data_IF_990001344641
#
_entry.id   IF_990001344641
#
_cell.length_a   1.000
_cell.length_b   1.000
_cell.length_c   1.000
_cell.angle_alpha   90.00
_cell.angle_beta   90.00
_cell.angle_gamma   90.00
#
_symmetry.space_group_name_H-M   'P 1'
#
loop_
_entity.id
_entity.type
_entity.pdbx_description
1 polymer ?
#
# COMPACT_ATOMS: atom_id res chain seq x y z
N UNK A 1 14.50 9.34 6.06
CA UNK A 1 14.43 8.22 6.42
C UNK A 1 14.19 7.53 4.65
N UNK A 2 15.46 6.54 4.61
CA UNK A 2 14.91 6.27 3.34
C UNK A 2 14.42 4.47 3.30
N UNK A 3 13.06 4.21 1.99
CA UNK A 3 13.14 3.09 1.91
C UNK A 3 13.00 2.36 1.10
N UNK A 4 13.05 1.20 0.63
CA UNK A 4 12.77 0.29 -0.59
C UNK A 4 12.04 -0.48 -0.84
N UNK A 5 11.26 -0.88 -1.99
CA UNK A 5 10.48 -1.73 -2.21
C UNK A 5 11.04 -3.35 -3.13
N UNK A 6 10.94 -4.14 -2.21
CA UNK A 6 11.22 -5.25 -2.67
C UNK A 6 10.38 -6.20 -2.74
N UNK A 7 10.07 -6.88 -4.50
CA UNK A 7 8.89 -7.86 -4.54
C UNK A 7 9.24 -8.67 -3.38
N UNK A 8 7.57 -9.44 -2.82
CA UNK A 8 8.30 -10.96 -1.88
C UNK A 8 8.20 -11.77 -2.80
N UNK A 9 9.18 -12.76 -2.57
CA UNK A 9 9.47 -13.95 -2.94
C UNK A 9 9.56 -14.79 -1.70
N UNK A 10 10.28 -16.03 -2.94
CA UNK A 10 10.57 -17.13 -1.98
C UNK A 10 11.58 -17.04 -0.34
N UNK A 11 12.36 -15.74 -0.61
CA UNK A 11 14.08 -15.92 0.03
C UNK A 11 13.29 -14.68 1.15
N UNK A 12 11.64 -13.87 1.32
CA UNK A 12 11.59 -12.35 2.51
C UNK A 12 10.00 -13.06 2.64
N UNK A 13 9.37 -13.98 1.99
CA UNK A 13 8.31 -14.10 2.18
C UNK A 13 7.89 -14.38 3.47
N UNK A 14 8.46 -15.08 4.32
CA UNK A 14 8.72 -15.29 5.95
C UNK A 14 8.59 -14.34 6.85
N UNK A 15 9.38 -12.94 6.61
CA UNK A 15 9.64 -11.74 6.63
C UNK A 15 8.00 -10.83 6.72
N UNK A 16 7.39 -11.48 5.29
CA UNK A 16 6.34 -10.40 5.53
C UNK A 16 5.39 -11.24 6.41
N UNK A 17 5.63 -12.35 6.88
CA UNK A 17 4.24 -13.04 8.12
C UNK A 17 4.74 -12.82 9.08
N UNK A 18 5.93 -12.02 9.81
CA UNK A 18 6.55 -12.21 10.69
C UNK A 18 5.58 -10.22 11.08
N UNK A 19 5.28 -9.41 10.06
CA UNK A 19 5.09 -8.40 10.55
C UNK A 19 3.73 -8.09 11.22
N UNK A 20 3.91 -7.43 12.27
CA UNK A 20 2.53 -7.23 12.71
C UNK A 20 1.66 -6.36 12.90
N UNK A 21 0.26 -5.66 12.37
CA UNK A 21 -0.08 -4.49 12.63
C UNK A 21 -0.42 -4.01 13.85
N UNK A 22 -0.72 -2.85 14.28
CA UNK A 22 -0.38 -2.40 15.69
C UNK A 22 -2.25 -2.06 15.80
N UNK A 23 -2.28 -2.31 17.25
CA UNK A 23 -3.35 -2.42 18.19
C UNK A 23 -4.59 -1.99 17.39
N UNK A 24 -5.63 -2.56 17.03
CA UNK A 24 -7.18 -2.47 16.43
C UNK A 24 -6.98 -1.83 15.01
N UNK A 25 -5.76 -1.59 14.33
CA UNK A 25 -5.35 -1.64 12.45
C UNK A 25 -6.03 -2.65 12.04
N UNK A 26 -6.40 -4.23 12.61
CA UNK A 26 -6.84 -4.97 11.82
C UNK A 26 -7.74 -5.11 11.91
N UNK A 27 -9.02 -3.94 11.63
CA UNK A 27 -10.10 -3.57 11.65
C UNK A 27 -10.19 -2.82 10.53
N UNK A 28 -8.63 -1.89 9.67
CA UNK A 28 -8.56 -1.32 8.97
C UNK A 28 -7.86 -2.06 7.57
N UNK A 29 -6.97 -2.75 8.29
CA UNK A 29 -5.54 -3.21 6.55
C UNK A 29 -5.65 -5.06 7.25
N UNK A 30 -5.91 -5.29 5.72
CA UNK A 30 -5.44 -6.46 5.50
C UNK A 30 -4.36 -7.17 6.21
N UNK A 31 -4.07 -8.41 6.96
CA UNK A 31 -2.72 -8.94 7.15
C UNK A 31 -1.90 -9.06 5.61
N UNK A 32 -0.52 -8.71 5.92
CA UNK A 32 -0.04 -9.55 5.15
C UNK A 32 -0.24 -10.87 4.61
N UNK A 33 -0.11 -11.92 5.39
CA UNK A 33 -0.31 -13.16 5.03
C UNK A 33 -1.54 -13.38 3.95
N UNK A 34 -2.81 -12.42 4.26
CA UNK A 34 -4.20 -12.54 3.91
C UNK A 34 -4.17 -11.74 2.76
N UNK A 35 -3.18 -10.60 2.53
CA UNK A 35 -3.08 -9.81 1.31
C UNK A 35 -2.49 -10.81 0.33
N UNK A 36 -1.35 -11.56 0.82
CA UNK A 36 -0.13 -12.14 -0.34
C UNK A 36 -1.39 -13.57 -0.98
N UNK A 37 -1.90 -14.05 -0.08
CA UNK A 37 -3.32 -14.91 -0.71
C UNK A 37 -3.95 -14.17 -1.50
N UNK A 38 -5.11 -13.14 -1.63
CA UNK A 38 -5.30 -12.43 -2.70
C UNK A 38 -3.87 -12.37 -3.80
N UNK A 39 -2.90 -11.50 -3.61
CA UNK A 39 -2.36 -11.63 -4.58
C UNK A 39 -2.12 -12.83 -5.66
N UNK A 40 -1.95 -13.78 -5.32
CA UNK A 40 -2.01 -15.28 -5.81
C UNK A 40 -3.33 -14.99 -6.97
N UNK A 41 -4.42 -14.88 -6.35
CA UNK A 41 -5.72 -14.92 -7.07
C UNK A 41 -5.30 -13.79 -7.94
N UNK A 42 -5.09 -12.75 -8.34
CA UNK A 42 -4.69 -11.44 -9.40
C UNK A 42 -3.57 -11.17 -9.53
N UNK A 43 -2.65 -12.31 -9.55
CA UNK A 43 -1.33 -12.66 -10.07
C UNK A 43 -0.57 -11.79 -11.02
N UNK A 44 -1.81 -11.68 -12.31
CA UNK A 44 -1.27 -11.17 -13.29
C UNK A 44 -1.49 -9.23 -13.62
N UNK A 45 -1.87 -8.94 -12.43
CA UNK A 45 -2.00 -7.36 -11.77
C UNK A 45 -2.06 -6.67 -10.93
N UNK A 46 -0.83 -7.28 -10.24
CA UNK A 46 -0.65 -6.84 -9.08
C UNK A 46 0.64 -7.07 -8.47
N UNK A 47 1.27 -6.12 -7.46
CA UNK A 47 2.70 -7.18 -6.96
C UNK A 47 2.50 -6.72 -5.45
N UNK A 48 3.28 -7.30 -4.46
CA UNK A 48 3.07 -7.56 -3.55
C UNK A 48 4.96 -6.97 -3.09
N UNK A 49 4.97 -6.34 -2.55
CA UNK A 49 6.56 -5.60 -1.97
C UNK A 49 6.61 -5.90 -0.58
N UNK A 50 7.56 -5.57 0.16
CA UNK A 50 8.10 -5.56 1.70
C UNK A 50 8.85 -4.36 1.40
N UNK A 51 8.45 -3.72 2.26
CA UNK A 51 8.91 -1.83 2.82
C UNK A 51 10.14 -2.67 3.44
N UNK A 52 11.54 -1.58 2.79
CA UNK A 52 12.60 -2.00 3.89
C UNK A 52 13.34 -0.98 4.00
N UNK A 53 13.67 -0.91 4.81
CA UNK A 53 14.91 -0.01 5.49
C UNK A 53 15.99 -0.67 5.84
N UNK A 54 16.91 -0.30 5.12
CA UNK A 54 18.66 -1.56 5.14
C UNK A 54 18.02 -2.41 4.61
N UNK A 55 18.22 -3.73 5.49
CA UNK A 55 18.56 -4.91 5.28
C UNK A 55 17.03 -5.66 6.39
N UNK A 56 16.21 -4.82 6.90
CA UNK A 56 15.17 -4.98 7.89
C UNK A 56 13.91 -4.23 6.70
N UNK A 57 12.90 -5.87 6.70
CA UNK A 57 11.74 -5.48 6.13
C UNK A 57 10.19 -4.99 7.29
N UNK A 58 10.38 -3.13 6.96
CA UNK A 58 9.03 -2.60 8.38
C UNK A 58 7.96 -2.27 7.87
N UNK A 59 8.04 -3.04 6.76
CA UNK A 59 6.54 -2.94 6.39
C UNK A 59 6.00 -3.78 5.26
N UNK A 60 4.76 -3.51 4.27
CA UNK A 60 4.50 -3.97 3.80
C UNK A 60 3.27 -3.03 3.06
N UNK A 61 2.97 -3.63 1.18
CA UNK A 61 2.25 -3.14 0.71
C UNK A 61 1.95 -3.66 -0.78
N UNK A 62 0.72 -3.70 -1.24
CA UNK A 62 0.44 -4.49 -2.80
C UNK A 62 -0.22 -2.95 -3.69
N UNK A 63 0.48 -3.18 -4.89
CA UNK A 63 -0.02 -2.81 -6.09
C UNK A 63 -0.87 -2.82 -6.80
N UNK A 64 -1.99 -3.02 -7.09
CA UNK A 64 -2.49 -3.72 -8.15
C UNK A 64 -3.51 -2.60 -9.38
N UNK A 65 -3.49 -3.38 -10.70
CA UNK A 65 -3.86 -2.26 -11.29
C UNK A 65 -5.20 -3.16 -12.12
N UNK A 66 -6.25 -2.34 -12.63
CA UNK A 66 -7.33 -2.80 -12.76
C UNK A 66 -7.33 -1.96 -14.08
N UNK A 67 -7.73 -3.39 -14.90
CA UNK A 67 -7.80 -3.24 -16.46
C UNK A 67 -9.07 -2.87 -17.10
N UNK A 68 -10.14 -2.77 -16.31
CA UNK A 68 -11.22 -2.74 -16.76
C UNK A 68 -11.86 -1.41 -16.34
N UNK A 69 -11.07 -0.32 -15.81
CA UNK A 69 -10.89 1.08 -15.80
C UNK A 69 -9.59 1.74 -15.90
N UNK A 70 -8.99 1.44 -16.56
CA UNK A 70 -7.19 1.50 -16.47
C UNK A 70 -6.83 3.06 -14.89
N UNK A 71 -6.56 1.74 -13.90
CA UNK A 71 -6.68 2.47 -12.82
C UNK A 71 -5.42 1.40 -11.78
N UNK A 72 -4.25 2.25 -11.37
CA UNK A 72 -3.31 1.85 -10.34
C UNK A 72 -4.14 2.22 -8.42
N UNK A 73 -4.30 1.32 -7.99
CA UNK A 73 -4.53 0.79 -6.62
C UNK A 73 -3.68 0.80 -5.57
N UNK A 74 -3.25 1.22 -4.60
CA UNK A 74 -2.48 0.79 -3.51
C UNK A 74 -3.81 0.03 -2.06
N UNK A 75 -3.83 -1.24 -2.81
CA UNK A 75 -4.42 -2.01 -2.40
C UNK A 75 -4.68 -2.04 -0.88
N UNK A 76 -3.09 -2.46 -0.22
CA UNK A 76 -3.28 -2.77 0.67
C UNK A 76 -1.30 -2.44 1.54
N UNK A 77 -1.61 -1.65 2.20
CA UNK A 77 0.27 -1.14 2.91
C UNK A 77 -0.26 -0.80 4.09
N UNK A 78 0.64 -1.39 4.95
CA UNK A 78 1.30 -1.38 6.39
C UNK A 78 2.35 -1.46 6.92
N UNK A 79 2.46 -0.63 8.20
CA UNK A 79 4.58 -0.66 8.90
C UNK A 79 4.28 -1.30 10.04
N UNK A 80 5.07 -2.18 10.62
CA UNK A 80 5.23 -3.57 11.48
C UNK A 80 4.64 -2.02 12.16
N UNK A 81 4.12 -2.88 13.83
CA UNK A 81 4.00 -2.32 15.07
C UNK A 81 5.30 -1.24 15.74
N UNK A 82 6.58 -1.91 15.13
CA UNK A 82 7.65 -2.04 15.67
C UNK A 82 8.13 -0.78 15.19
N UNK A 83 8.24 -0.47 14.10
CA UNK A 83 8.60 0.93 13.42
C UNK A 83 7.79 1.53 13.35
N UNK A 84 6.67 1.94 13.84
CA UNK A 84 5.61 2.98 13.16
C UNK A 84 5.98 4.72 13.63
N UNK A 85 5.95 5.57 13.66
CA UNK A 85 6.13 6.56 13.96
C UNK A 85 7.71 7.12 13.30
N UNK A 86 8.28 6.29 12.92
CA UNK A 86 9.41 6.53 12.33
C UNK A 86 9.36 7.37 11.00
N UNK A 87 8.58 7.45 10.36
CA UNK A 87 8.51 7.83 8.66
C UNK A 87 8.49 7.32 7.61
N UNK A 88 8.61 5.97 8.22
CA UNK A 88 8.83 5.09 6.98
C UNK A 88 7.80 5.03 6.15
N UNK A 89 6.43 4.89 6.34
CA UNK A 89 5.18 5.14 5.62
C UNK A 89 4.82 6.05 4.49
N UNK A 90 5.79 7.64 4.83
CA UNK A 90 5.56 8.43 4.26
C UNK A 90 6.68 8.03 3.02
N UNK A 91 7.93 7.55 3.42
CA UNK A 91 8.75 7.28 2.23
C UNK A 91 8.51 6.31 1.58
N UNK A 92 8.21 4.77 1.94
CA UNK A 92 7.87 4.14 1.27
C UNK A 92 6.24 4.83 0.17
N UNK A 93 5.31 5.33 0.77
CA UNK A 93 4.15 5.78 -0.37
C UNK A 93 5.39 6.24 -1.59
N UNK A 94 5.64 7.30 -0.96
CA UNK A 94 7.06 7.86 -2.02
C UNK A 94 7.29 6.79 -3.38
N UNK A 95 7.91 6.12 -2.59
CA UNK A 95 8.47 4.85 -3.48
C UNK A 95 7.53 3.94 -4.28
N UNK A 96 6.27 3.78 -3.81
CA UNK A 96 4.74 2.84 -4.36
C UNK A 96 4.75 3.63 -5.66
N UNK A 97 4.78 5.54 -5.32
CA UNK A 97 4.05 6.13 -6.38
C UNK A 97 5.19 6.38 -7.76
N UNK A 98 6.35 6.22 -7.39
CA UNK A 98 7.69 6.48 -8.07
C UNK A 98 7.37 5.11 -8.81
N UNK A 99 7.34 3.45 -8.44
CA UNK A 99 6.63 2.87 -9.09
C UNK A 99 5.54 2.66 -10.02
N UNK A 100 4.43 3.25 -9.26
CA UNK A 100 3.61 3.47 -10.47
C UNK A 100 3.90 4.41 -11.83
N UNK A 101 4.25 5.39 -11.57
CA UNK A 101 5.06 6.13 -12.75
C UNK A 101 5.22 5.14 -13.64
N UNK A 102 6.37 4.08 -13.49
CA UNK A 102 6.79 3.47 -14.25
C UNK A 102 5.82 2.54 -15.03
N UNK A 103 4.39 2.92 -15.02
CA UNK A 103 3.75 1.62 -15.44
C UNK A 103 3.53 0.60 -15.74
N UNK A 104 4.17 -0.50 -14.92
CA UNK A 104 4.37 -1.75 -14.72
C UNK A 104 3.40 -2.71 -15.50
N UNK A 105 2.30 -2.22 -15.68
CA UNK A 105 1.21 -3.49 -15.78
C UNK A 105 0.08 -2.30 -17.24
N UNK A 106 0.32 -1.17 -17.47
CA UNK A 106 -0.51 -0.53 -18.30
C UNK A 106 -0.56 1.46 -17.96
N UNK A 107 -1.31 1.92 -19.03
CA UNK A 107 -1.25 2.97 -18.93
C UNK A 107 -1.96 3.62 -18.13
N UNK A 108 -1.91 4.33 -17.27
CA UNK A 108 -3.11 5.29 -16.46
C UNK A 108 -1.82 6.23 -15.54
N UNK A 109 -2.63 7.49 -15.43
CA UNK A 109 -1.51 8.41 -14.14
C UNK A 109 -2.80 8.63 -13.21
N UNK A 110 -3.70 7.73 -12.78
CA UNK A 110 -4.49 7.60 -11.98
C UNK A 110 -4.26 6.58 -10.79
N UNK A 111 -4.04 7.49 -9.42
CA UNK A 111 -4.00 6.05 -8.21
C UNK A 111 -4.94 6.34 -7.21
N UNK A 112 -5.56 5.10 -7.13
CA UNK A 112 -6.92 5.18 -5.85
C UNK A 112 -6.23 4.47 -4.97
N UNK A 113 -7.29 4.40 -3.65
CA UNK A 113 -7.08 3.69 -2.80
C UNK A 113 -8.66 3.79 -1.58
N UNK A 114 -8.45 3.41 -0.98
CA UNK A 114 -9.93 3.46 -0.11
C UNK A 114 -9.20 3.61 1.26
N UNK A 115 -9.54 4.22 2.63
CA UNK A 115 -8.71 4.48 3.46
C UNK A 115 -10.32 4.03 4.37
N UNK A 116 -10.02 3.43 5.66
CA UNK A 116 -11.29 4.16 6.90
C UNK A 116 -10.96 5.50 7.23
N UNK A 117 -12.55 5.53 7.40
CA UNK A 117 -12.56 7.60 7.87
C UNK A 117 -11.73 7.54 9.22
N UNK A 118 -12.11 6.28 10.00
CA UNK A 118 -11.54 6.71 11.74
C UNK A 118 -10.03 6.33 11.71
N UNK A 119 -9.73 5.74 10.52
CA UNK A 119 -7.79 5.77 10.49
C UNK A 119 -7.39 6.68 10.32
N UNK A 120 -7.07 7.95 11.24
CA UNK A 120 -6.78 8.92 10.88
C UNK A 120 -5.13 9.30 10.82
N UNK A 121 -4.27 8.10 11.19
CA UNK A 121 -3.18 8.15 10.58
C UNK A 121 -2.20 8.01 9.28
N UNK A 122 -3.15 6.87 8.94
CA UNK A 122 -3.35 7.09 7.40
C UNK A 122 -4.05 8.40 6.38
N UNK A 123 -4.90 8.69 6.93
CA UNK A 123 -5.72 9.53 6.07
C UNK A 123 -4.93 10.74 6.31
N UNK A 124 -3.77 11.29 6.84
CA UNK A 124 -3.35 12.25 7.27
C UNK A 124 -1.76 11.99 6.58
N UNK A 125 -1.55 11.05 5.99
CA UNK A 125 -0.53 10.64 5.02
C UNK A 125 -0.99 10.59 3.65
N UNK A 126 -2.06 9.77 3.86
CA UNK A 126 -2.61 10.36 2.09
C UNK A 126 -2.43 11.59 1.77
N UNK A 127 -3.33 12.45 2.54
CA UNK A 127 -3.85 13.67 2.19
C UNK A 127 -2.66 14.82 2.04
N UNK A 128 -1.63 14.59 2.80
CA UNK A 128 -0.54 15.10 2.84
C UNK A 128 0.16 14.60 1.48
N UNK A 129 0.21 13.75 0.95
CA UNK A 129 1.09 13.22 -0.27
C UNK A 129 0.33 13.21 -1.77
N UNK A 130 -0.92 14.12 -1.78
CA UNK A 130 -1.85 14.67 -2.11
C UNK A 130 -2.60 14.54 -2.93
N UNK A 131 -3.35 13.12 -2.28
CA UNK A 131 -4.68 12.60 -2.08
C UNK A 131 -5.84 13.28 -2.02
N UNK A 132 -6.37 12.86 -2.96
CA UNK A 132 -8.64 13.35 -2.02
C UNK A 132 -9.06 13.09 -2.48
N UNK A 133 -9.97 13.01 -1.60
CA UNK A 133 -11.41 12.21 -1.49
C UNK A 133 -12.14 12.82 -2.85
N UNK A 134 -13.04 11.41 -3.81
CA UNK A 134 -13.54 11.12 -4.92
C UNK A 134 -14.82 11.39 -5.03
N UNK A 135 -15.26 11.76 -3.52
CA UNK A 135 -16.62 11.41 -3.26
C UNK A 135 -17.53 9.96 -3.24
N UNK A 136 -16.67 9.15 -3.70
CA UNK A 136 -17.30 7.86 -3.19
C UNK A 136 -16.84 7.45 -2.15
N UNK A 137 -17.39 6.53 -1.55
CA UNK A 137 -17.48 5.72 -0.11
C UNK A 137 -18.30 4.36 0.02
N UNK A 138 -18.22 3.54 0.66
CA UNK A 138 -18.70 2.47 0.89
C UNK A 138 -19.13 1.70 2.55
N UNK A 139 -20.03 2.39 3.11
CA UNK A 139 -19.88 2.05 4.57
C UNK A 139 -19.02 3.62 5.20
N UNK A 140 -17.52 2.92 5.79
CA UNK A 140 -16.54 3.75 6.39
C UNK A 140 -15.19 3.56 5.89
N UNK A 141 -15.62 3.28 4.44
CA UNK A 141 -14.39 3.54 3.03
C UNK A 141 -14.90 4.82 2.83
N UNK A 142 -13.64 5.55 2.55
CA UNK A 142 -13.97 6.97 2.00
C UNK A 142 -12.45 6.40 0.57
N UNK A 143 -13.40 6.49 -0.64
CA UNK A 143 -12.00 6.66 -1.93
C UNK A 143 -11.40 7.85 -1.95
N UNK A 144 -9.91 7.71 -2.05
CA UNK A 144 -8.92 8.90 -2.27
C UNK A 144 -8.64 8.51 -3.16
N UNK A 145 -8.09 9.61 -4.41
CA UNK A 145 -7.46 9.39 -5.54
C UNK A 145 -6.54 10.54 -5.30
N UNK A 146 -5.51 10.18 -6.40
CA UNK A 146 -4.49 11.17 -7.07
C UNK A 146 -4.19 11.27 -8.53
N UNK A 147 -3.90 12.49 -9.30
CA UNK A 147 -3.28 12.50 -10.83
C UNK A 147 -1.86 12.18 -10.65
N UNK A 148 -1.42 11.67 -11.23
CA UNK A 148 0.25 11.65 -11.54
C UNK A 148 0.81 12.32 -11.98
N UNK A 149 1.72 12.92 -12.51
CA UNK A 149 2.71 13.92 -13.72
C UNK A 149 4.06 13.29 -13.63
#
# INVERSE_FOLDING_TARGET
METRLMQINETNFIDAFHLELADGQEHYVSSPVRSLAQAYVYYKQCTPFGIYHGDKMVGYVMVIYDYDIPEYDIWHMMIDRSEQGKGYGRAALQNVLDYIREKPFGDSDRVALTCNKENQTAMKLYLKAGFAPTGRSDEDEIELAMQLR
#
